data_IF_718656139739
#
_entry.id   IF_718656139739
#
_cell.length_a   1.000
_cell.length_b   1.000
_cell.length_c   1.000
_cell.angle_alpha   90.00
_cell.angle_beta   90.00
_cell.angle_gamma   90.00
#
_symmetry.space_group_name_H-M   'P 1'
#
loop_
_entity.id
_entity.type
_entity.pdbx_description
1 polymer ?
#
# COMPACT_ATOMS: atom_id res chain seq x y z
N UNK A 1 -9.02 -0.07 -3.44
CA UNK A 1 -8.30 0.01 -2.52
C UNK A 1 -9.24 0.33 -1.31
N UNK A 2 -8.90 1.21 -0.21
CA UNK A 2 -9.96 1.85 0.72
C UNK A 2 -10.62 3.03 0.76
N UNK A 3 -10.53 3.55 -0.61
CA UNK A 3 -10.82 4.87 -1.20
C UNK A 3 -10.60 5.77 0.09
N UNK A 4 -9.54 6.09 0.86
CA UNK A 4 -9.18 6.94 1.58
C UNK A 4 -9.11 8.69 1.01
N UNK A 5 -8.79 8.23 -0.65
CA UNK A 5 -8.50 9.41 -1.22
C UNK A 5 -9.22 9.83 -2.31
N UNK A 6 -10.47 9.43 -2.30
CA UNK A 6 -11.74 9.71 -3.32
C UNK A 6 -12.90 9.98 -2.53
N UNK A 7 -13.30 11.38 -3.25
CA UNK A 7 -15.24 11.13 -3.05
C UNK A 7 -15.99 11.00 -4.08
N UNK A 8 -16.55 9.68 -3.57
CA UNK A 8 -17.91 9.15 -4.72
C UNK A 8 -19.04 10.25 -4.55
N UNK A 9 -19.27 10.75 -5.07
CA UNK A 9 -20.92 10.80 -5.32
C UNK A 9 -21.86 10.07 -4.66
N UNK A 10 -23.24 10.49 -4.09
CA UNK A 10 -24.04 9.96 -4.36
C UNK A 10 -24.98 8.85 -4.83
N UNK A 11 -24.92 9.01 -6.57
CA UNK A 11 -25.43 8.74 -7.19
C UNK A 11 -24.50 7.34 -7.77
N UNK A 12 -23.34 7.20 -7.25
CA UNK A 12 -22.28 6.17 -7.25
C UNK A 12 -21.25 6.33 -8.43
N UNK A 13 -20.76 5.09 -8.93
CA UNK A 13 -20.29 4.58 -10.15
C UNK A 13 -20.78 3.96 -11.24
N UNK A 14 -21.15 4.15 -12.34
CA UNK A 14 -21.48 3.44 -13.82
C UNK A 14 -20.64 2.68 -14.18
N UNK A 15 -21.17 1.17 -14.39
CA UNK A 15 -20.13 0.21 -14.77
C UNK A 15 -19.52 -0.41 -13.70
N UNK A 16 -18.15 -1.25 -13.65
CA UNK A 16 -17.81 -2.14 -13.07
C UNK A 16 -16.79 -1.24 -12.04
N UNK A 17 -16.86 -1.52 -10.74
CA UNK A 17 -15.68 -1.73 -9.35
C UNK A 17 -15.20 -2.37 -8.98
N UNK A 18 -13.92 -2.39 -9.56
CA UNK A 18 -13.42 -3.43 -9.26
C UNK A 18 -12.21 -2.86 -7.83
N UNK A 19 -12.58 -4.06 -6.61
CA UNK A 19 -11.83 -3.35 -5.40
C UNK A 19 -11.13 -4.76 -4.97
N UNK A 20 -9.17 -4.30 -4.82
CA UNK A 20 -8.32 -5.02 -4.45
C UNK A 20 -8.10 -5.13 -3.17
N UNK A 21 -8.62 -5.04 -2.86
CA UNK A 21 -8.38 -5.25 -0.72
C UNK A 21 -8.22 -6.62 -0.35
N UNK A 22 -8.78 -7.48 -1.43
CA UNK A 22 -8.83 -8.81 -1.27
C UNK A 22 -7.51 -9.62 -1.41
N UNK A 23 -6.72 -9.25 -2.31
CA UNK A 23 -5.47 -9.52 -2.87
C UNK A 23 -4.17 -9.28 -1.72
N UNK A 24 -4.87 -10.32 -0.65
CA UNK A 24 -3.97 -10.44 0.31
C UNK A 24 -3.18 -11.57 0.48
N UNK A 25 -2.45 -12.47 -0.88
CA UNK A 25 -2.35 -13.72 -0.39
C UNK A 25 -0.82 -13.73 -0.38
N UNK A 26 0.18 -12.58 -0.93
CA UNK A 26 1.50 -12.13 -0.92
C UNK A 26 1.95 -11.24 0.20
N UNK A 27 2.67 -12.04 1.00
CA UNK A 27 3.40 -11.17 2.25
C UNK A 27 4.65 -11.96 2.36
N UNK A 28 5.93 -11.42 1.57
CA UNK A 28 7.15 -12.40 1.55
C UNK A 28 8.02 -11.56 1.87
N UNK A 29 9.21 -12.01 2.39
CA UNK A 29 10.31 -11.54 2.66
C UNK A 29 11.69 -12.40 2.33
N UNK A 30 12.69 -11.43 0.91
CA UNK A 30 13.48 -12.52 0.72
C UNK A 30 14.98 -10.82 0.89
N UNK A 31 15.50 -11.64 1.88
CA UNK A 31 16.81 -10.61 2.38
C UNK A 31 16.39 -9.22 2.92
N UNK A 32 16.29 -8.31 1.79
CA UNK A 32 16.10 -7.14 2.17
C UNK A 32 14.87 -6.24 0.96
N UNK A 33 14.21 -7.13 0.59
CA UNK A 33 12.81 -7.36 -0.30
C UNK A 33 11.93 -7.66 0.08
N UNK A 34 10.94 -6.91 -0.07
CA UNK A 34 9.32 -7.25 0.45
C UNK A 34 8.86 -7.98 -1.02
N UNK A 35 7.98 -8.74 -1.06
CA UNK A 35 6.54 -9.08 -2.05
C UNK A 35 5.45 -8.93 -0.98
N UNK A 36 4.42 -7.88 -1.33
CA UNK A 36 3.24 -7.58 -0.40
C UNK A 36 1.80 -7.34 -1.63
N UNK A 37 1.21 -7.97 -1.41
CA UNK A 37 -0.17 -8.01 -2.57
C UNK A 37 -0.63 -6.71 -2.47
N UNK A 38 -1.31 -6.10 -3.47
CA UNK A 38 -1.90 -4.79 -3.50
C UNK A 38 -2.74 -4.80 -2.68
N UNK A 39 -3.51 -5.80 -1.97
CA UNK A 39 -5.08 -5.64 -0.66
C UNK A 39 -4.57 -5.40 0.69
N UNK A 40 -3.14 -5.65 0.53
CA UNK A 40 -2.83 -5.11 2.37
C UNK A 40 -3.08 -3.95 2.76
N UNK A 41 -3.18 -3.75 4.10
CA UNK A 41 -2.65 -1.88 4.53
C UNK A 41 -1.46 -1.57 4.28
N UNK A 42 -1.00 -0.62 4.11
CA UNK A 42 0.24 -0.43 4.00
C UNK A 42 0.91 0.01 5.47
N UNK A 43 -0.29 0.15 5.93
CA UNK A 43 0.32 -0.14 7.75
C UNK A 43 0.67 -1.64 8.19
N UNK A 44 -0.05 -2.59 7.43
CA UNK A 44 0.35 -3.93 7.15
C UNK A 44 2.17 -3.90 7.07
N UNK A 45 2.22 -3.36 5.65
CA UNK A 45 3.98 -3.50 4.81
C UNK A 45 4.23 -2.77 5.84
N UNK A 46 4.11 -1.46 6.55
CA UNK A 46 5.37 -1.31 7.12
C UNK A 46 5.21 -1.90 8.79
N UNK A 47 4.75 -2.29 9.62
CA UNK A 47 4.83 -3.75 10.30
C UNK A 47 5.21 -5.17 9.94
N UNK A 48 5.63 -5.18 9.00
CA UNK A 48 6.07 -6.38 8.00
C UNK A 48 7.78 -6.16 7.96
N UNK A 49 8.05 -4.88 7.15
CA UNK A 49 8.88 -4.30 7.19
C UNK A 49 10.27 -4.45 8.55
N UNK A 50 9.26 -3.50 9.72
CA UNK A 50 9.67 -3.74 10.74
C UNK A 50 10.04 -4.93 11.78
N UNK A 51 9.39 -6.16 11.42
CA UNK A 51 9.42 -7.48 11.83
C UNK A 51 10.52 -8.29 11.11
N UNK A 52 10.67 -8.12 10.08
CA UNK A 52 12.05 -8.41 9.49
C UNK A 52 13.27 -7.57 9.67
N UNK A 53 13.32 -6.69 10.50
CA UNK A 53 14.66 -5.33 10.82
C UNK A 53 15.06 -4.66 9.65
N UNK A 54 13.79 -4.76 8.40
CA UNK A 54 14.25 -3.46 7.64
C UNK A 54 13.73 -2.17 7.58
N UNK A 55 14.49 -1.13 7.25
CA UNK A 55 14.01 -0.04 7.50
C UNK A 55 13.42 0.74 5.96
N UNK A 56 12.65 2.01 6.07
CA UNK A 56 12.70 2.73 4.70
C UNK A 56 11.05 2.99 4.24
N UNK A 57 10.42 2.22 5.25
CA UNK A 57 8.76 2.31 5.47
C UNK A 57 8.54 2.87 6.53
N UNK A 58 8.95 3.20 7.36
CA UNK A 58 8.88 3.89 8.76
C UNK A 58 7.84 5.16 8.18
N UNK A 59 8.06 5.72 7.43
CA UNK A 59 6.94 6.84 7.01
C UNK A 59 5.70 6.09 6.49
N UNK A 60 5.49 5.11 6.84
CA UNK A 60 3.81 4.44 6.17
C UNK A 60 2.72 4.35 6.74
N UNK A 61 3.43 4.39 8.18
CA UNK A 61 3.03 3.33 9.09
C UNK A 61 1.26 4.15 9.88
N UNK A 62 1.07 5.23 9.43
CA UNK A 62 0.36 5.79 9.50
C UNK A 62 -0.53 6.46 8.39
N UNK A 63 -0.23 6.10 7.06
CA UNK A 63 -0.63 6.79 5.98
C UNK A 63 -2.22 5.17 6.02
N UNK A 64 -3.74 6.18 5.77
CA UNK A 64 -4.66 5.04 5.80
C UNK A 64 -4.71 4.85 4.33
N UNK A 65 -4.80 3.30 3.96
CA UNK A 65 -5.04 3.27 2.10
C UNK A 65 -4.88 1.79 2.34
N UNK A 66 -4.79 0.98 1.28
CA UNK A 66 -4.28 -0.20 0.52
C UNK A 66 -2.81 0.09 -0.13
N UNK A 67 -1.77 -0.79 0.15
CA UNK A 67 -0.15 -0.87 -0.50
C UNK A 67 -0.56 -0.07 -2.11
N UNK A 68 -1.55 -0.93 -2.82
CA UNK A 68 -2.00 -0.86 -3.92
C UNK A 68 -2.49 0.67 -4.38
N UNK A 69 -3.23 1.47 -3.10
CA UNK A 69 -3.30 2.61 -3.63
C UNK A 69 -2.71 3.49 -3.15
N UNK A 70 -1.43 3.44 -2.30
CA UNK A 70 0.01 3.97 -2.22
C UNK A 70 0.61 3.84 -3.05
N UNK A 71 0.87 3.30 -4.07
CA UNK A 71 1.71 2.79 -4.90
C UNK A 71 1.41 4.01 -6.06
N UNK A 72 -0.23 3.53 -6.18
CA UNK A 72 -0.98 4.88 -7.45
C UNK A 72 -0.79 6.15 -7.01
N UNK A 73 -0.61 6.84 -5.82
CA UNK A 73 -0.65 8.16 -4.98
C UNK A 73 1.10 8.29 -5.01
N UNK A 74 1.47 7.70 -5.22
CA UNK A 74 3.39 8.07 -4.75
C UNK A 74 2.95 8.25 -3.14
N UNK A 75 2.30 7.83 -2.57
CA UNK A 75 1.95 8.07 -1.06
C UNK A 75 2.89 8.35 -0.17
N UNK A 76 2.96 9.50 0.39
CA UNK A 76 4.20 9.32 1.29
C UNK A 76 3.88 10.94 2.34
N UNK A 77 4.92 10.60 3.13
CA UNK A 77 4.69 11.49 4.77
C UNK A 77 6.23 11.93 5.72
N UNK A 78 6.24 12.59 6.51
CA UNK A 78 7.68 12.98 7.15
C UNK A 78 8.50 12.63 6.02
N UNK A 79 8.47 12.75 4.96
CA UNK A 79 9.70 12.76 4.36
C UNK A 79 10.31 11.75 3.41
N UNK A 80 9.66 10.77 3.63
CA UNK A 80 9.57 9.22 3.01
C UNK A 80 8.29 9.54 2.07
N UNK A 81 8.55 8.85 0.76
CA UNK A 81 7.72 8.84 0.07
C UNK A 81 7.96 6.93 -0.73
N UNK A 82 6.50 6.30 -1.09
CA UNK A 82 6.55 5.23 -1.97
C UNK A 82 7.74 5.05 -2.94
N UNK A 83 8.25 6.26 -3.92
CA UNK A 83 8.93 5.95 -4.87
C UNK A 83 10.19 5.40 -4.51
N UNK A 84 11.29 5.81 -3.27
CA UNK A 84 12.05 5.92 -2.15
C UNK A 84 12.66 3.91 -2.50
N UNK A 85 11.49 3.54 -2.27
CA UNK A 85 11.23 1.97 -1.43
C UNK A 85 10.99 1.44 -2.88
N UNK A 86 9.68 1.49 -3.99
CA UNK A 86 9.23 0.51 -4.76
C UNK A 86 10.49 0.36 -5.75
N UNK A 87 10.70 -0.94 -5.64
CA UNK A 87 11.53 -1.21 -6.90
C UNK A 87 11.40 -2.07 -8.48
N UNK A 88 10.07 -2.46 -7.99
CA UNK A 88 9.12 -3.01 -9.02
C UNK A 88 7.45 -3.25 -8.78
N UNK A 89 6.78 -3.42 -9.88
CA UNK A 89 5.45 -3.11 -9.61
C UNK A 89 4.72 -4.39 -10.89
N UNK A 90 3.66 -5.40 -10.21
CA UNK A 90 2.95 -6.28 -11.44
C UNK A 90 1.50 -5.79 -11.52
#
# INVERSE_FOLDING_TARGET
>A
GCGSNILVKDGGIRGAVVSVRHMTQIMDCNENTLCIGSGYMLKDASEFAWANSLSGLEFAIGIPGTLGGAVFMNAGAYDGEMSHVVTAVR
#
